data_IF_803536501278
#
_entry.id   IF_803536501278
#
_cell.length_a   1.000
_cell.length_b   1.000
_cell.length_c   1.000
_cell.angle_alpha   90.00
_cell.angle_beta   90.00
_cell.angle_gamma   90.00
#
_symmetry.space_group_name_H-M   'P 1'
#
loop_
_entity.id
_entity.type
_entity.pdbx_description
1 polymer ?
#
# COMPACT_ATOMS: atom_id res chain seq x y z
N UNK A 1 81.67 -17.62 -57.00
CA UNK A 1 81.53 -19.23 -56.92
C UNK A 1 80.86 -19.46 -57.63
N UNK A 2 80.97 -20.48 -58.48
CA UNK A 2 81.00 -20.90 -59.80
C UNK A 2 78.99 -21.60 -59.48
N UNK A 3 78.60 -21.35 -60.45
CA UNK A 3 76.57 -22.01 -60.71
C UNK A 3 76.78 -23.60 -60.89
N UNK A 4 78.12 -24.16 -61.15
CA UNK A 4 78.39 -25.59 -61.07
C UNK A 4 78.69 -26.07 -59.88
N UNK A 5 79.30 -25.30 -58.89
CA UNK A 5 79.82 -26.29 -57.75
C UNK A 5 78.07 -26.30 -57.12
N UNK A 6 77.45 -25.65 -57.17
CA UNK A 6 75.87 -25.68 -56.22
C UNK A 6 75.22 -26.67 -56.31
N UNK A 7 75.42 -27.41 -58.11
CA UNK A 7 74.52 -28.27 -58.23
C UNK A 7 74.85 -29.25 -58.17
N UNK A 8 76.24 -29.37 -57.58
CA UNK A 8 76.54 -31.15 -57.67
C UNK A 8 76.49 -31.05 -55.51
N UNK A 9 75.81 -30.47 -55.09
CA UNK A 9 75.28 -30.58 -53.32
C UNK A 9 74.10 -31.12 -53.53
N UNK A 10 73.42 -30.82 -54.54
CA UNK A 10 71.63 -31.03 -54.31
C UNK A 10 71.78 -32.39 -54.69
N UNK A 11 72.56 -33.05 -55.39
CA UNK A 11 72.27 -34.89 -56.22
C UNK A 11 72.62 -36.01 -55.10
N UNK A 12 72.46 -35.10 -53.83
CA UNK A 12 72.77 -36.45 -53.00
C UNK A 12 71.78 -36.67 -51.60
N UNK A 13 70.98 -35.56 -51.87
CA UNK A 13 69.49 -35.46 -50.66
C UNK A 13 68.32 -36.05 -50.94
N UNK A 14 68.46 -37.11 -51.74
CA UNK A 14 67.13 -38.28 -51.65
C UNK A 14 66.51 -38.60 -50.61
N UNK A 15 67.11 -38.70 -49.44
CA UNK A 15 66.43 -38.80 -48.18
C UNK A 15 66.01 -37.62 -46.87
N UNK A 16 66.78 -36.55 -47.17
CA UNK A 16 66.54 -35.35 -46.32
C UNK A 16 65.48 -34.82 -46.64
N UNK A 17 65.46 -34.42 -47.35
CA UNK A 17 63.65 -33.89 -48.55
C UNK A 17 62.48 -34.40 -47.90
N UNK A 18 62.01 -36.17 -47.50
CA UNK A 18 61.18 -36.61 -47.10
C UNK A 18 61.32 -36.38 -45.61
N UNK A 19 62.13 -36.41 -44.69
CA UNK A 19 62.43 -36.23 -43.51
C UNK A 19 62.04 -34.95 -42.78
N UNK A 20 62.70 -33.83 -43.95
CA UNK A 20 61.92 -32.70 -43.42
C UNK A 20 60.54 -32.42 -43.33
N UNK A 21 59.77 -33.10 -44.54
CA UNK A 21 58.29 -33.02 -45.20
C UNK A 21 57.77 -33.63 -44.10
N UNK A 22 58.33 -34.96 -43.29
CA UNK A 22 57.74 -35.51 -42.27
C UNK A 22 57.83 -34.96 -41.13
N UNK A 23 58.28 -34.17 -40.27
CA UNK A 23 58.92 -33.37 -39.75
C UNK A 23 57.81 -32.09 -39.45
N UNK A 24 57.85 -31.54 -40.89
CA UNK A 24 56.77 -30.11 -40.93
C UNK A 24 55.42 -30.77 -40.72
N UNK A 25 55.23 -31.77 -41.50
CA UNK A 25 53.77 -32.30 -41.36
C UNK A 25 53.26 -32.82 -40.01
N UNK A 26 54.58 -33.08 -38.67
CA UNK A 26 54.12 -33.37 -37.56
C UNK A 26 54.08 -32.18 -36.95
N UNK A 27 54.83 -31.47 -36.95
CA UNK A 27 54.50 -30.35 -36.58
C UNK A 27 53.41 -29.32 -36.43
N UNK A 28 52.67 -29.30 -37.71
CA UNK A 28 51.44 -28.73 -38.07
C UNK A 28 50.74 -29.97 -37.85
N UNK A 29 50.36 -31.14 -37.57
CA UNK A 29 50.05 -32.05 -36.61
C UNK A 29 49.44 -31.60 -35.48
N UNK A 30 50.98 -31.66 -34.76
CA UNK A 30 50.36 -31.06 -33.45
C UNK A 30 49.94 -29.89 -33.04
N UNK A 31 49.88 -28.78 -33.27
CA UNK A 31 49.34 -27.67 -33.87
C UNK A 31 48.45 -27.88 -34.15
N UNK A 32 47.42 -28.03 -35.26
CA UNK A 32 46.28 -28.31 -35.40
C UNK A 32 45.03 -29.08 -34.59
N UNK A 33 46.05 -30.25 -33.50
CA UNK A 33 45.64 -30.58 -32.38
C UNK A 33 45.36 -29.80 -31.71
N UNK A 34 46.64 -28.76 -31.21
CA UNK A 34 46.27 -28.53 -29.66
C UNK A 34 44.98 -27.10 -30.10
N UNK A 35 44.97 -26.83 -31.61
CA UNK A 35 44.17 -25.42 -31.66
C UNK A 35 43.03 -26.08 -31.71
N UNK A 36 42.63 -27.35 -31.86
CA UNK A 36 41.07 -27.67 -32.10
C UNK A 36 40.78 -28.12 -30.27
N UNK A 37 41.85 -28.49 -29.82
CA UNK A 37 41.29 -28.85 -28.41
C UNK A 37 41.26 -27.56 -27.71
N UNK A 38 41.91 -26.62 -27.93
CA UNK A 38 41.75 -25.25 -27.20
C UNK A 38 40.03 -24.42 -28.07
N UNK A 39 39.81 -24.83 -29.03
CA UNK A 39 38.53 -24.47 -29.68
C UNK A 39 36.96 -25.34 -29.14
N UNK A 40 37.32 -26.84 -28.79
CA UNK A 40 36.16 -27.24 -28.66
C UNK A 40 36.46 -26.56 -26.61
N UNK A 41 37.31 -26.25 -26.20
CA UNK A 41 37.21 -25.83 -24.88
C UNK A 41 36.84 -24.63 -24.71
N UNK A 42 37.33 -23.79 -25.30
CA UNK A 42 36.03 -22.62 -26.22
C UNK A 42 34.92 -22.58 -25.90
N UNK A 43 34.39 -23.08 -26.95
CA UNK A 43 32.78 -23.89 -27.09
C UNK A 43 32.33 -24.08 -25.99
N UNK A 44 32.75 -25.06 -25.43
CA UNK A 44 32.09 -25.70 -24.10
C UNK A 44 31.89 -24.59 -23.38
N UNK A 45 32.99 -23.86 -22.63
CA UNK A 45 32.85 -22.81 -21.28
C UNK A 45 32.02 -21.52 -22.10
N UNK A 46 31.96 -21.30 -24.00
CA UNK A 46 30.47 -20.24 -23.94
C UNK A 46 29.42 -20.57 -23.52
N UNK A 47 29.39 -22.27 -24.03
CA UNK A 47 27.92 -22.52 -23.62
C UNK A 47 27.48 -22.22 -22.31
N UNK A 48 27.91 -23.09 -21.08
CA UNK A 48 27.97 -22.95 -20.23
C UNK A 48 27.98 -21.66 -19.63
N UNK A 49 28.80 -20.55 -20.09
CA UNK A 49 28.45 -19.57 -19.38
C UNK A 49 27.38 -18.49 -19.34
N UNK A 50 26.55 -18.72 -20.86
CA UNK A 50 25.74 -18.64 -21.72
C UNK A 50 24.53 -19.00 -21.14
N UNK A 51 24.33 -20.24 -20.88
CA UNK A 51 23.34 -20.27 -19.81
C UNK A 51 22.97 -20.04 -18.34
N UNK A 52 24.75 -20.11 -17.71
CA UNK A 52 24.77 -19.43 -16.64
C UNK A 52 23.50 -18.48 -16.14
N UNK A 53 24.21 -17.69 -17.36
CA UNK A 53 24.08 -15.81 -17.34
C UNK A 53 22.50 -16.40 -17.37
N UNK A 54 22.16 -17.32 -18.86
CA UNK A 54 20.72 -16.71 -18.65
C UNK A 54 19.54 -17.21 -17.32
N UNK A 55 20.24 -18.24 -16.76
CA UNK A 55 19.11 -18.88 -15.85
C UNK A 55 19.45 -17.57 -14.51
N UNK A 56 20.25 -16.74 -14.88
CA UNK A 56 20.55 -15.41 -13.63
C UNK A 56 19.42 -14.88 -13.87
N UNK A 57 19.22 -14.07 -14.93
CA UNK A 57 18.73 -13.63 -15.91
C UNK A 57 17.11 -13.44 -15.49
N UNK A 58 16.75 -15.08 -15.80
CA UNK A 58 15.65 -15.65 -15.56
C UNK A 58 15.00 -15.66 -14.05
N UNK A 59 15.89 -16.11 -13.23
CA UNK A 59 15.76 -16.11 -11.70
C UNK A 59 15.31 -14.13 -11.43
N UNK A 60 16.29 -13.39 -11.84
CA UNK A 60 15.89 -11.91 -11.63
C UNK A 60 15.26 -11.42 -12.05
N UNK A 61 14.39 -11.37 -13.33
CA UNK A 61 12.97 -11.60 -13.82
C UNK A 61 11.90 -12.39 -13.14
N UNK A 62 11.97 -13.36 -12.97
CA UNK A 62 10.73 -14.38 -11.87
C UNK A 62 10.97 -13.07 -10.55
N UNK A 63 12.05 -12.94 -9.38
CA UNK A 63 11.83 -12.27 -8.24
C UNK A 63 11.27 -10.71 -8.61
N UNK A 64 11.34 -9.95 -9.53
CA UNK A 64 10.84 -8.61 -10.06
C UNK A 64 9.70 -8.68 -10.21
N UNK A 65 8.86 -9.62 -11.64
CA UNK A 65 7.53 -10.34 -11.07
C UNK A 65 6.53 -10.47 -9.93
N UNK A 66 7.76 -11.39 -9.01
CA UNK A 66 6.95 -11.35 -7.64
C UNK A 66 6.93 -11.03 -6.72
N UNK A 67 8.03 -9.65 -6.77
CA UNK A 67 7.90 -8.32 -5.80
C UNK A 67 6.87 -6.98 -6.42
N UNK A 68 6.93 -7.38 -7.86
CA UNK A 68 5.48 -6.05 -8.43
C UNK A 68 4.24 -6.64 -7.75
N UNK A 69 4.14 -8.15 -7.99
CA UNK A 69 2.70 -8.95 -6.80
C UNK A 69 2.64 -8.79 -6.08
N UNK A 70 3.70 -8.65 -5.11
CA UNK A 70 3.53 -8.44 -3.91
C UNK A 70 3.33 -7.02 -3.50
N UNK A 71 3.87 -6.11 -3.60
CA UNK A 71 3.89 -5.14 -4.78
C UNK A 71 2.39 -4.72 -4.71
N UNK A 72 1.20 -4.80 -5.34
CA UNK A 72 -0.09 -4.77 -6.05
C UNK A 72 -0.97 -5.34 -4.91
N UNK A 73 -0.64 -6.40 -4.25
CA UNK A 73 -1.45 -7.27 -3.41
C UNK A 73 -1.36 -6.56 -1.85
N UNK A 74 -0.28 -6.38 -1.31
CA UNK A 74 -0.04 -5.53 -0.53
C UNK A 74 -0.91 -3.81 -0.34
N UNK A 75 -0.92 -3.30 -1.51
CA UNK A 75 -1.80 -2.38 -1.41
C UNK A 75 -2.74 -2.26 -1.53
N UNK A 76 -3.36 -3.16 -1.58
CA UNK A 76 -4.63 -3.76 -2.02
C UNK A 76 -5.49 -4.13 -0.84
N UNK A 77 -4.46 -5.04 0.33
CA UNK A 77 -5.19 -5.11 1.46
C UNK A 77 -5.02 -3.84 2.30
N UNK A 78 -4.09 -3.05 1.93
CA UNK A 78 -4.00 -1.75 2.73
C UNK A 78 -5.24 -0.70 2.61
N UNK A 79 -5.68 -0.83 1.73
CA UNK A 79 -6.76 0.14 1.31
C UNK A 79 -8.58 -0.50 1.85
N UNK A 80 -8.25 -2.11 2.53
CA UNK A 80 -8.76 -2.32 3.09
C UNK A 80 -9.27 -1.74 4.91
N UNK A 81 -8.19 -1.06 5.33
CA UNK A 81 -8.44 -0.25 6.70
C UNK A 81 -8.12 -1.20 7.58
N UNK A 82 -7.73 -2.77 7.35
CA UNK A 82 -7.11 -3.55 8.74
C UNK A 82 -6.50 -3.41 9.53
N UNK A 83 -7.15 -3.33 10.68
CA UNK A 83 -6.31 -3.72 12.37
C UNK A 83 -4.48 -4.21 11.75
N UNK A 84 -3.67 -3.48 12.50
CA UNK A 84 -1.99 -4.25 12.12
C UNK A 84 -2.00 -5.79 11.82
N UNK A 85 -2.60 -6.49 12.91
CA UNK A 85 -2.82 -7.57 13.07
C UNK A 85 -3.63 -8.59 12.03
N UNK A 86 -4.61 -8.45 11.48
CA UNK A 86 -5.37 -8.48 10.39
C UNK A 86 -4.62 -8.23 9.15
N UNK A 87 -3.94 -6.76 8.84
CA UNK A 87 -3.21 -6.97 8.03
C UNK A 87 -2.25 -7.46 7.30
N UNK A 88 -1.27 -8.22 8.69
CA UNK A 88 -0.64 -8.93 8.28
C UNK A 88 -0.71 -10.32 8.38
N UNK A 89 -1.73 -11.04 9.13
CA UNK A 89 -1.96 -12.09 9.41
C UNK A 89 -3.07 -12.71 9.04
N UNK A 90 -3.91 -12.22 8.77
CA UNK A 90 -5.03 -12.66 8.40
C UNK A 90 -5.31 -13.18 6.92
N UNK A 91 -6.00 -13.80 6.63
CA UNK A 91 -6.30 -14.59 4.72
C UNK A 91 -6.47 -13.77 4.10
N UNK A 92 -7.20 -12.53 4.44
CA UNK A 92 -7.76 -11.33 3.33
C UNK A 92 -6.21 -10.31 3.54
N UNK A 93 -5.57 -10.87 4.26
CA UNK A 93 -3.92 -9.67 4.38
C UNK A 93 -2.53 -10.19 3.88
N UNK A 94 -1.76 -9.39 3.94
CA UNK A 94 -0.46 -9.80 3.71
C UNK A 94 -0.20 -11.01 3.25
N UNK A 95 -0.50 -12.20 4.45
CA UNK A 95 -0.07 -13.31 4.68
C UNK A 95 -0.92 -13.98 3.07
N UNK A 96 -2.40 -13.67 3.07
CA UNK A 96 -2.92 -14.37 1.80
C UNK A 96 -2.00 -13.75 0.55
N UNK A 97 -1.09 -12.64 0.56
CA UNK A 97 -0.64 -12.45 -0.28
C UNK A 97 0.44 -13.00 -0.75
N UNK A 98 0.83 -13.38 0.19
CA UNK A 98 2.57 -14.15 -0.33
C UNK A 98 2.04 -15.56 -0.38
N UNK A 99 1.31 -16.16 0.65
CA UNK A 99 0.18 -17.37 0.19
C UNK A 99 0.15 -17.81 -1.41
N UNK A 100 -0.35 -16.59 -2.06
CA UNK A 100 -0.69 -16.86 -3.45
C UNK A 100 0.53 -16.50 -4.28
N UNK A 101 1.66 -16.15 -3.88
CA UNK A 101 2.85 -15.85 -4.96
C UNK A 101 3.74 -17.00 -4.36
N UNK A 102 4.07 -17.34 -3.34
CA UNK A 102 4.24 -18.90 -2.67
C UNK A 102 4.35 -20.15 -3.67
N UNK A 103 5.54 -20.50 -4.07
CA UNK A 103 5.60 -21.71 -4.95
C UNK A 103 4.84 -21.63 -6.14
N UNK A 104 4.50 -20.42 -7.34
CA UNK A 104 4.45 -19.81 -8.35
C UNK A 104 5.52 -20.37 -9.32
N UNK A 105 5.16 -20.57 -10.73
CA UNK A 105 5.98 -20.97 -11.49
C UNK A 105 5.61 -19.66 -12.67
N UNK A 106 6.53 -18.92 -13.30
CA UNK A 106 6.67 -17.98 -14.20
C UNK A 106 7.41 -18.66 -15.55
N UNK A 107 7.25 -18.55 -16.37
CA UNK A 107 7.61 -19.10 -17.86
C UNK A 107 7.93 -18.37 -18.75
N UNK A 108 8.96 -17.87 -19.38
CA UNK A 108 9.99 -17.24 -20.05
C UNK A 108 9.35 -17.60 -21.65
N UNK A 109 9.87 -16.53 -22.53
CA UNK A 109 9.58 -16.76 -23.87
C UNK A 109 10.93 -17.97 -24.04
N UNK A 110 10.82 -18.80 -25.45
CA UNK A 110 11.59 -20.06 -25.66
C UNK A 110 12.93 -19.62 -26.15
N UNK A 111 14.10 -20.02 -25.35
CA UNK A 111 15.63 -19.65 -26.06
C UNK A 111 16.39 -20.66 -25.59
N UNK A 112 17.02 -20.85 -27.50
CA UNK A 112 17.70 -22.03 -27.58
C UNK A 112 17.24 -23.58 -27.65
N UNK A 113 15.68 -23.57 -27.98
CA UNK A 113 14.82 -24.76 -27.84
C UNK A 113 14.45 -24.99 -26.57
N UNK A 114 14.67 -24.30 -25.86
CA UNK A 114 14.00 -24.25 -24.33
C UNK A 114 13.41 -23.56 -23.72
N UNK A 115 12.00 -23.76 -23.00
CA UNK A 115 11.31 -22.72 -22.47
C UNK A 115 12.19 -22.12 -21.01
N UNK A 116 12.65 -21.50 -20.92
CA UNK A 116 12.86 -20.80 -19.39
C UNK A 116 11.48 -20.82 -18.49
N UNK A 117 12.15 -21.26 -17.51
CA UNK A 117 11.08 -21.13 -16.08
C UNK A 117 11.74 -20.37 -14.58
N UNK A 118 11.10 -19.97 -13.77
CA UNK A 118 11.62 -19.61 -12.60
C UNK A 118 10.37 -19.62 -11.18
N UNK A 119 10.75 -20.50 -10.79
CA UNK A 119 10.02 -20.84 -8.75
C UNK A 119 10.09 -20.09 -8.12
N UNK A 120 9.12 -19.25 -7.33
CA UNK A 120 9.24 -18.40 -6.70
C UNK A 120 9.39 -19.09 -5.15
N UNK A 121 9.77 -18.85 -4.13
CA UNK A 121 9.38 -18.80 -2.53
C UNK A 121 9.72 -17.76 -1.96
N UNK A 122 8.26 -17.42 -0.90
CA UNK A 122 8.25 -16.18 -0.30
C UNK A 122 8.79 -16.47 1.33
N UNK A 123 9.40 -15.60 2.17
CA UNK A 123 9.68 -16.23 3.19
C UNK A 123 9.55 -14.96 3.92
N UNK A 124 8.76 -15.15 5.17
CA UNK A 124 9.06 -13.72 6.57
C UNK A 124 10.15 -14.19 7.38
N UNK A 125 11.06 -12.92 7.15
CA UNK A 125 12.25 -13.22 8.63
C UNK A 125 11.86 -12.31 9.64
N UNK A 126 10.69 -11.48 9.85
CA UNK A 126 10.94 -10.43 10.90
C UNK A 126 9.42 -10.19 11.10
N UNK A 127 8.57 -10.96 12.08
CA UNK A 127 7.17 -10.70 12.77
C UNK A 127 7.06 -8.82 12.89
N UNK A 128 8.03 -8.32 13.32
CA UNK A 128 7.90 -6.72 13.58
C UNK A 128 7.67 -5.67 12.95
N UNK A 129 6.59 -4.77 12.75
CA UNK A 129 6.02 -3.95 12.05
C UNK A 129 7.44 -2.91 12.10
N UNK A 130 8.29 -2.79 10.83
CA UNK A 130 7.67 -2.93 9.21
C UNK A 130 8.34 -4.42 9.50
N UNK A 131 7.48 -4.91 8.79
CA UNK A 131 7.91 -6.85 8.32
C UNK A 131 8.58 -6.93 7.47
N UNK A 132 9.81 -7.77 7.50
CA UNK A 132 11.01 -7.78 6.33
C UNK A 132 10.38 -9.44 6.00
N UNK A 133 10.34 -9.52 4.63
CA UNK A 133 10.27 -10.49 3.64
C UNK A 133 11.60 -10.53 2.54
N UNK A 134 11.60 -11.98 1.84
CA UNK A 134 12.62 -12.32 1.00
C UNK A 134 11.78 -13.28 -0.12
N UNK A 135 12.10 -12.57 -1.38
CA UNK A 135 11.35 -13.47 -2.32
C UNK A 135 12.67 -14.07 -2.64
N UNK A 136 12.67 -15.65 -2.79
CA UNK A 136 13.67 -15.95 -3.40
C UNK A 136 12.80 -16.90 -4.83
N UNK A 137 13.41 -16.57 -6.03
CA UNK A 137 13.47 -17.27 -7.08
C UNK A 137 14.68 -18.10 -7.22
N UNK A 138 14.15 -18.79 -8.07
CA UNK A 138 15.19 -20.09 -8.47
C UNK A 138 14.66 -20.34 -10.18
N UNK A 139 15.46 -19.53 -11.02
CA UNK A 139 15.63 -19.05 -13.08
C UNK A 139 16.65 -20.73 -13.27
N UNK A 140 15.42 -21.34 -14.06
CA UNK A 140 16.29 -22.63 -15.22
C UNK A 140 16.25 -22.35 -16.45
N UNK A 141 17.27 -22.58 -17.32
CA UNK A 141 17.54 -23.10 -18.31
C UNK A 141 18.56 -23.89 -18.92
N UNK A 142 17.95 -25.20 -19.37
CA UNK A 142 18.64 -26.44 -20.09
C UNK A 142 19.16 -26.83 -18.51
N UNK A 143 18.55 -27.14 -17.69
CA UNK A 143 18.60 -27.77 -16.77
C UNK A 143 20.17 -27.03 -15.50
N UNK A 144 20.30 -25.78 -16.34
CA UNK A 144 21.12 -25.33 -15.44
C UNK A 144 20.30 -23.72 -14.43
N UNK A 145 20.43 -24.05 -13.18
CA UNK A 145 19.71 -23.03 -11.98
C UNK A 145 20.65 -21.95 -11.51
N UNK A 146 20.21 -20.73 -11.60
CA UNK A 146 20.25 -19.80 -10.60
C UNK A 146 19.36 -19.20 -9.49
N UNK A 147 19.94 -18.81 -8.08
CA UNK A 147 19.13 -18.45 -7.23
C UNK A 147 19.47 -17.15 -6.68
N UNK A 148 18.35 -15.86 -7.07
CA UNK A 148 18.44 -14.53 -6.48
C UNK A 148 17.48 -13.99 -5.53
N UNK A 149 17.92 -13.61 -4.74
CA UNK A 149 16.80 -13.69 -3.49
C UNK A 149 16.96 -11.58 -3.70
N UNK A 150 15.60 -11.21 -3.23
CA UNK A 150 15.47 -9.66 -3.01
C UNK A 150 14.49 -9.53 -1.64
N UNK A 151 15.33 -9.05 -0.85
CA UNK A 151 14.81 -8.42 0.31
C UNK A 151 13.51 -7.45 0.45
N UNK A 152 12.28 -7.72 1.07
CA UNK A 152 11.54 -6.28 1.20
C UNK A 152 11.22 -5.74 2.18
N UNK A 153 10.95 -4.62 2.26
CA UNK A 153 10.21 -4.69 4.09
C UNK A 153 8.81 -4.17 3.75
N UNK A 154 8.13 -4.23 4.33
CA UNK A 154 6.21 -3.65 4.23
C UNK A 154 5.99 -3.16 5.89
N UNK A 155 5.47 -2.15 5.44
CA UNK A 155 5.31 -1.30 6.63
C UNK A 155 4.09 -1.04 6.93
N UNK A 156 3.04 -1.00 8.07
CA UNK A 156 2.22 -1.15 8.11
C UNK A 156 2.20 0.16 9.01
N UNK A 157 1.54 1.52 8.62
CA UNK A 157 0.60 2.22 9.78
C UNK A 157 -0.63 2.37 9.51
N UNK A 158 -1.21 3.13 10.70
CA UNK A 158 -2.39 3.32 10.92
C UNK A 158 -2.74 4.08 9.86
N UNK A 159 -3.31 4.06 8.80
CA UNK A 159 -3.26 5.16 8.27
C UNK A 159 -3.95 6.43 8.35
N UNK A 160 -3.45 7.64 8.46
CA UNK A 160 -3.85 8.93 8.31
C UNK A 160 -4.85 9.32 7.58
N UNK A 161 -6.00 8.31 7.65
CA UNK A 161 -7.07 8.78 6.77
C UNK A 161 -7.49 9.78 7.14
N UNK A 162 -7.45 11.17 6.09
CA UNK A 162 -7.90 12.77 6.73
C UNK A 162 -9.46 12.11 7.07
N UNK A 163 -9.99 12.24 7.98
CA UNK A 163 -11.44 12.41 8.38
C UNK A 163 -12.39 13.36 7.28
N UNK A 164 -13.06 13.05 6.29
CA UNK A 164 -13.53 13.47 5.42
C UNK A 164 -14.85 13.68 5.59
N UNK A 165 -14.92 14.46 6.17
CA UNK A 165 -16.30 15.15 6.61
C UNK A 165 -17.55 15.07 5.29
N UNK A 166 -18.43 14.02 4.51
CA UNK A 166 -18.72 14.79 3.25
C UNK A 166 -19.15 16.16 3.04
N UNK A 167 -19.40 16.73 2.02
CA UNK A 167 -19.80 17.95 1.62
C UNK A 167 -21.36 18.47 2.07
N UNK A 168 -21.26 19.62 2.45
CA UNK A 168 -22.83 19.93 2.54
C UNK A 168 -23.32 19.25 4.20
N UNK A 169 -22.25 18.31 4.48
CA UNK A 169 -22.64 17.48 6.11
C UNK A 169 -23.42 18.67 7.31
N UNK A 170 -24.80 18.91 7.43
CA UNK A 170 -25.54 19.26 8.45
C UNK A 170 -25.63 18.03 9.97
N UNK A 171 -25.96 17.11 9.39
CA UNK A 171 -25.78 15.71 10.70
C UNK A 171 -25.08 14.92 9.96
N UNK A 172 -24.92 14.44 11.02
CA UNK A 172 -24.31 12.69 11.03
C UNK A 172 -23.96 11.73 11.71
N UNK A 173 -24.81 10.25 11.86
CA UNK A 173 -25.91 10.22 13.30
C UNK A 173 -25.32 8.35 12.63
N UNK A 174 -24.93 7.69 14.06
CA UNK A 174 -24.77 6.49 13.55
C UNK A 174 -25.63 5.80 13.98
N UNK A 175 -26.91 6.40 14.87
CA UNK A 175 -28.22 5.88 15.40
C UNK A 175 -29.09 6.61 14.91
N UNK A 176 -30.71 6.53 14.99
CA UNK A 176 -31.37 6.83 14.81
C UNK A 176 -31.43 8.39 15.08
N UNK A 177 -32.08 9.05 14.07
CA UNK A 177 -32.86 10.65 14.15
C UNK A 177 -34.06 11.02 14.52
N UNK A 178 -34.22 11.71 15.08
CA UNK A 178 -36.03 11.75 16.15
C UNK A 178 -35.83 13.40 15.96
N UNK A 179 -37.12 14.02 14.89
CA UNK A 179 -36.95 15.57 14.66
C UNK A 179 -38.43 15.76 14.56
N UNK A 180 -38.72 17.00 15.68
CA UNK A 180 -40.02 17.15 16.48
C UNK A 180 -40.31 18.77 16.17
N UNK A 181 -41.84 18.66 15.95
CA UNK A 181 -42.54 19.94 15.29
C UNK A 181 -41.40 21.47 14.79
N UNK A 182 -41.53 21.21 13.45
CA UNK A 182 -41.03 22.37 12.71
C UNK A 182 -39.37 22.78 12.88
N UNK A 183 -39.07 22.06 13.06
CA UNK A 183 -37.27 21.39 12.85
C UNK A 183 -36.70 22.05 11.65
N UNK A 184 -36.30 22.94 11.22
CA UNK A 184 -35.43 23.36 9.99
C UNK A 184 -33.82 22.50 10.22
N UNK A 185 -33.65 21.71 8.89
CA UNK A 185 -32.19 21.47 8.54
C UNK A 185 -31.80 21.52 7.36
N UNK A 186 -30.71 22.71 7.20
CA UNK A 186 -30.42 23.10 5.88
C UNK A 186 -28.66 22.44 5.98
N UNK A 187 -28.45 21.59 4.44
CA UNK A 187 -27.93 20.77 4.66
C UNK A 187 -27.83 19.03 4.43
N UNK A 188 -26.93 18.46 4.04
CA UNK A 188 -27.52 16.71 4.08
C UNK A 188 -27.23 16.25 5.42
N UNK A 189 -28.33 15.34 5.52
CA UNK A 189 -28.05 14.10 6.58
C UNK A 189 -27.63 12.74 6.18
N UNK A 190 -26.34 12.16 7.09
CA UNK A 190 -25.99 10.93 6.63
C UNK A 190 -26.14 10.08 7.65
N UNK A 191 -26.69 8.96 7.80
CA UNK A 191 -26.58 7.89 8.57
C UNK A 191 -26.40 6.43 8.05
N UNK A 192 -26.36 5.17 8.65
CA UNK A 192 -26.18 3.57 8.12
C UNK A 192 -27.22 3.50 7.86
N UNK A 193 -27.09 2.71 6.86
CA UNK A 193 -28.36 2.16 5.94
C UNK A 193 -29.56 1.02 6.69
N UNK A 194 -29.03 1.23 8.18
CA UNK A 194 -30.22 0.53 8.77
C UNK A 194 -30.50 1.04 10.37
N UNK A 195 -30.38 2.15 9.65
CA UNK A 195 -31.00 3.55 10.81
C UNK A 195 -32.02 4.55 9.78
N UNK A 196 -32.83 5.56 10.89
CA UNK A 196 -34.00 5.92 10.25
C UNK A 196 -33.97 7.36 10.92
N UNK A 197 -34.85 7.96 10.08
CA UNK A 197 -35.13 9.16 10.68
C UNK A 197 -36.84 9.51 10.96
N UNK A 198 -37.33 9.75 12.42
CA UNK A 198 -38.21 9.82 12.46
C UNK A 198 -38.81 11.41 12.80
N UNK A 199 -39.83 11.63 12.15
CA UNK A 199 -40.41 13.31 12.04
C UNK A 199 -41.70 13.10 12.55
N UNK A 200 -41.76 13.95 13.29
CA UNK A 200 -42.85 14.33 14.29
C UNK A 200 -43.25 15.97 14.02
N UNK A 201 -44.27 16.62 13.37
CA UNK A 201 -44.84 17.31 13.24
C UNK A 201 -43.93 18.48 12.27
N UNK A 202 -44.14 17.97 11.15
CA UNK A 202 -43.75 18.22 10.03
C UNK A 202 -41.99 19.29 10.03
N UNK A 203 -41.15 18.38 10.19
CA UNK A 203 -39.91 19.17 10.13
C UNK A 203 -39.41 19.13 8.58
N UNK A 204 -38.87 20.56 8.01
CA UNK A 204 -38.53 20.57 6.88
C UNK A 204 -37.04 20.50 7.17
N UNK A 205 -36.31 19.68 5.71
CA UNK A 205 -35.16 19.32 5.25
C UNK A 205 -34.48 19.99 4.32
N UNK A 206 -33.77 20.88 4.27
CA UNK A 206 -33.44 21.74 2.50
C UNK A 206 -32.05 20.88 2.27
N UNK A 207 -31.69 19.44 2.05
CA UNK A 207 -30.52 19.15 1.50
C UNK A 207 -31.19 17.30 1.47
N UNK A 208 -30.52 16.68 1.23
CA UNK A 208 -30.93 15.43 0.64
C UNK A 208 -30.09 14.26 1.93
N UNK A 209 -30.90 13.38 2.04
CA UNK A 209 -30.49 12.08 2.97
C UNK A 209 -29.88 10.73 2.43
N UNK A 210 -29.03 10.42 3.05
CA UNK A 210 -27.94 9.04 2.40
C UNK A 210 -28.30 8.50 3.53
N UNK A 211 -28.57 7.07 3.25
CA UNK A 211 -28.33 5.61 3.96
C UNK A 211 -27.18 5.06 3.27
N UNK A 212 -26.11 4.71 4.10
CA UNK A 212 -24.62 3.95 3.38
C UNK A 212 -23.80 3.56 4.57
N UNK A 213 -23.53 2.47 4.64
CA UNK A 213 -22.64 1.39 5.64
C UNK A 213 -21.13 2.06 5.54
N UNK A 214 -21.11 2.89 4.61
CA UNK A 214 -19.46 2.98 4.81
C UNK A 214 -19.50 4.46 5.72
N UNK A 215 -20.22 4.80 6.40
CA UNK A 215 -20.91 5.81 7.66
C UNK A 215 -20.21 5.14 8.92
N UNK A 216 -20.32 3.50 8.84
CA UNK A 216 -20.37 2.81 10.14
C UNK A 216 -18.73 3.07 10.65
N UNK A 217 -18.20 2.64 9.61
CA UNK A 217 -16.61 3.21 10.25
C UNK A 217 -16.36 4.24 10.28
N UNK A 218 -16.90 5.55 9.84
CA UNK A 218 -16.68 7.01 10.16
C UNK A 218 -16.60 7.05 11.35
N UNK A 219 -17.61 6.41 12.38
CA UNK A 219 -17.50 6.57 13.50
C UNK A 219 -16.19 5.91 14.52
N UNK A 220 -15.83 4.69 14.25
CA UNK A 220 -14.55 4.10 14.97
C UNK A 220 -13.62 4.51 14.24
N UNK A 221 -13.37 5.36 13.45
CA UNK A 221 -12.19 6.00 12.70
C UNK A 221 -12.06 7.12 14.10
N UNK A 222 -13.21 8.02 13.96
CA UNK A 222 -13.20 9.53 14.58
C UNK A 222 -13.09 9.17 16.34
N UNK A 223 -13.01 8.26 16.78
CA UNK A 223 -12.87 7.65 18.03
C UNK A 223 -11.36 7.68 18.32
N UNK A 224 -10.62 7.25 17.33
CA UNK A 224 -9.05 6.84 17.61
C UNK A 224 -8.56 8.35 17.26
N UNK A 225 -9.05 9.15 16.52
CA UNK A 225 -7.96 10.36 16.10
C UNK A 225 -8.19 11.30 17.28
N UNK A 226 -9.39 11.37 17.78
CA UNK A 226 -9.89 12.65 18.75
C UNK A 226 -8.97 12.56 19.75
N UNK A 227 -8.50 11.52 20.49
CA UNK A 227 -7.45 11.30 21.60
C UNK A 227 -6.16 12.19 21.34
N UNK A 228 -5.97 12.13 20.39
CA UNK A 228 -4.16 12.16 19.95
C UNK A 228 -4.33 14.10 19.70
N UNK A 229 -4.87 14.04 18.80
CA UNK A 229 -4.90 15.74 18.42
C UNK A 229 -5.47 17.27 18.68
N UNK A 230 -6.86 16.83 19.67
CA UNK A 230 -6.94 17.66 20.09
C UNK A 230 -6.52 18.11 21.66
N UNK A 231 -5.62 17.71 22.31
CA UNK A 231 -5.18 18.18 22.97
C UNK A 231 -4.56 19.60 23.04
N UNK A 232 -4.37 20.32 22.15
CA UNK A 232 -4.25 21.81 22.00
C UNK A 232 -5.59 22.38 21.27
N UNK A 233 -6.87 22.56 21.85
CA UNK A 233 -7.71 22.94 21.08
C UNK A 233 -7.63 24.82 21.12
N UNK A 234 -8.34 25.08 19.82
CA UNK A 234 -8.10 26.58 19.93
C UNK A 234 -9.23 26.98 20.79
N UNK A 235 -8.68 28.55 21.51
CA UNK A 235 -9.63 29.20 22.44
C UNK A 235 -10.96 28.86 22.53
N UNK A 236 -11.74 28.75 21.48
CA UNK A 236 -13.15 28.60 21.76
C UNK A 236 -13.53 27.10 21.04
N UNK A 237 -12.81 26.03 21.53
CA UNK A 237 -13.04 24.29 21.49
C UNK A 237 -13.08 24.36 23.03
N UNK A 238 -14.58 23.49 23.43
CA UNK A 238 -14.35 22.45 24.38
C UNK A 238 -14.63 21.01 24.14
N UNK A 239 -13.79 20.35 24.85
CA UNK A 239 -13.04 19.06 24.89
C UNK A 239 -13.51 18.81 26.16
N UNK A 240 -14.55 17.53 25.94
CA UNK A 240 -14.51 16.65 27.08
C UNK A 240 -14.39 15.24 26.64
N UNK A 241 -13.24 14.25 27.39
CA UNK A 241 -12.67 13.04 26.94
C UNK A 241 -13.93 12.41 27.64
N UNK A 242 -14.52 12.33 28.89
CA UNK A 242 -15.36 11.17 29.76
C UNK A 242 -16.21 12.32 30.34
N UNK A 243 -17.75 11.95 29.98
CA UNK A 243 -18.83 12.57 30.93
C UNK A 243 -19.73 13.46 29.77
N UNK A 244 -20.43 14.02 30.45
CA UNK A 244 -21.76 14.61 30.02
C UNK A 244 -21.69 15.94 29.93
N UNK A 245 -21.89 16.65 28.67
CA UNK A 245 -21.60 17.90 28.66
C UNK A 245 -23.29 18.69 28.15
N UNK A 246 -23.57 20.24 29.25
CA UNK A 246 -24.77 20.69 29.16
C UNK A 246 -24.06 22.13 28.81
N UNK A 247 -24.72 22.68 27.27
CA UNK A 247 -24.70 24.03 26.88
C UNK A 247 -25.12 24.73 28.27
N UNK A 248 -24.54 25.81 28.41
CA UNK A 248 -25.13 26.85 29.54
C UNK A 248 -26.72 27.24 28.45
N UNK A 249 -27.84 27.01 29.63
CA UNK A 249 -28.91 27.73 28.90
C UNK A 249 -29.33 28.75 28.67
N UNK A 250 -30.21 29.12 27.88
CA UNK A 250 -30.39 30.61 27.15
C UNK A 250 -29.11 31.51 26.76
N UNK A 251 -27.95 30.60 26.19
CA UNK A 251 -26.66 31.29 26.00
C UNK A 251 -26.06 31.56 24.42
N UNK A 252 -25.16 31.61 24.20
CA UNK A 252 -24.21 31.42 22.75
C UNK A 252 -23.32 30.93 23.21
N UNK A 253 -23.04 30.09 22.56
CA UNK A 253 -21.50 29.04 22.53
C UNK A 253 -20.92 29.72 21.01
N UNK A 254 -19.44 29.86 21.35
CA UNK A 254 -19.06 30.42 19.82
C UNK A 254 -17.73 29.29 20.09
N UNK A 255 -17.68 28.06 18.83
CA UNK A 255 -16.93 27.29 18.59
C UNK A 255 -16.97 25.89 18.69
N UNK A 256 -16.13 25.05 18.88
CA UNK A 256 -16.45 23.39 18.40
C UNK A 256 -16.82 22.99 19.94
N UNK A 257 -17.81 21.67 20.10
CA UNK A 257 -17.74 21.25 20.97
C UNK A 257 -17.60 19.76 21.00
N UNK A 258 -16.95 19.14 21.44
CA UNK A 258 -16.26 17.77 21.35
C UNK A 258 -15.90 17.17 22.33
N UNK A 259 -17.44 16.12 22.58
CA UNK A 259 -17.74 14.91 24.02
C UNK A 259 -17.01 13.82 23.77
N UNK A 260 -16.21 13.08 23.67
CA UNK A 260 -15.46 11.85 23.25
C UNK A 260 -16.36 10.82 23.94
N UNK A 261 -16.61 10.76 25.10
CA UNK A 261 -17.39 9.80 25.87
C UNK A 261 -18.54 10.17 26.68
N UNK A 262 -19.28 10.56 26.23
CA UNK A 262 -21.17 11.32 26.78
C UNK A 262 -21.80 11.99 25.75
N UNK A 263 -22.79 12.00 26.70
CA UNK A 263 -23.77 12.97 25.87
C UNK A 263 -23.63 14.58 25.86
N UNK A 264 -24.06 14.97 25.02
CA UNK A 264 -24.25 16.84 24.72
C UNK A 264 -25.60 17.09 24.48
N UNK A 265 -26.18 18.08 25.88
CA UNK A 265 -27.36 18.45 25.79
C UNK A 265 -27.18 19.81 25.88
N UNK A 266 -28.33 20.54 24.10
CA UNK A 266 -28.26 22.00 24.13
C UNK A 266 -29.29 22.36 24.39
N UNK A 267 -29.83 23.14 26.10
CA UNK A 267 -30.69 23.26 26.10
C UNK A 267 -31.96 24.10 25.67
N UNK A 268 -33.30 24.58 25.60
CA UNK A 268 -33.89 25.30 25.58
C UNK A 268 -33.50 26.75 25.11
N UNK A 269 -33.66 27.14 23.86
CA UNK A 269 -33.57 29.00 23.17
C UNK A 269 -31.53 28.91 23.84
N UNK A 270 -31.01 27.97 22.97
CA UNK A 270 -29.47 27.79 22.98
C UNK A 270 -29.30 28.50 21.42
N UNK A 271 -28.12 28.97 21.32
CA UNK A 271 -27.37 28.94 19.74
C UNK A 271 -25.93 28.46 20.09
N UNK A 272 -25.70 27.83 19.13
CA UNK A 272 -24.26 26.95 19.32
C UNK A 272 -23.69 27.60 17.92
N UNK A 273 -22.72 28.84 17.68
CA UNK A 273 -22.30 29.27 16.61
C UNK A 273 -20.84 28.23 16.42
N UNK A 274 -20.98 26.91 15.75
CA UNK A 274 -19.81 25.93 15.56
C UNK A 274 -20.57 24.57 15.39
N UNK A 275 -19.34 23.70 15.49
CA UNK A 275 -19.67 22.16 15.27
C UNK A 275 -19.90 21.28 17.02
N UNK A 276 -20.66 20.43 16.53
CA UNK A 276 -21.11 19.51 17.96
C UNK A 276 -20.68 18.54 17.08
N UNK A 277 -19.68 17.29 18.43
CA UNK A 277 -19.01 15.94 17.63
C UNK A 277 -19.29 15.47 19.13
N UNK A 278 -19.79 14.40 19.31
CA UNK A 278 -20.41 13.04 19.72
C UNK A 278 -20.17 11.87 20.00
N UNK A 279 -18.98 11.14 19.11
CA UNK A 279 -19.13 9.85 17.99
C UNK A 279 -19.07 9.03 19.12
N UNK A 280 -19.53 9.49 20.42
CA UNK A 280 -20.20 7.86 21.62
C UNK A 280 -21.72 8.14 22.17
N UNK A 281 -21.73 9.12 21.94
CA UNK A 281 -22.44 10.01 22.37
C UNK A 281 -23.80 10.36 22.08
N UNK A 282 -25.29 10.28 22.91
CA UNK A 282 -26.47 10.99 22.16
C UNK A 282 -26.19 12.65 22.16
N UNK A 283 -27.03 13.45 20.88
CA UNK A 283 -26.85 14.63 21.30
C UNK A 283 -28.24 14.92 21.03
N UNK A 284 -28.98 15.82 22.50
CA UNK A 284 -29.91 16.27 22.58
C UNK A 284 -30.06 18.02 22.15
N UNK A 285 -30.66 18.59 21.43
CA UNK A 285 -30.96 19.69 21.11
C UNK A 285 -32.59 20.18 21.58
N UNK A 286 -32.74 20.97 22.58
CA UNK A 286 -33.79 21.42 23.28
C UNK A 286 -34.76 22.49 22.31
N UNK A 287 -35.55 22.89 22.59
CA UNK A 287 -36.46 23.66 21.87
C UNK A 287 -36.32 25.28 21.60
N UNK A 288 -36.56 25.46 20.53
CA UNK A 288 -36.18 26.95 20.05
C UNK A 288 -34.27 27.28 20.26
N UNK A 289 -33.00 26.11 19.54
CA UNK A 289 -32.24 26.04 19.74
C UNK A 289 -31.31 25.74 18.32
N UNK A 290 -30.53 26.88 18.12
CA UNK A 290 -29.65 26.62 16.63
C UNK A 290 -28.81 26.53 16.74
N UNK A 291 -28.19 25.52 15.74
CA UNK A 291 -27.22 25.53 15.55
C UNK A 291 -26.19 25.48 14.35
N UNK A 292 -25.43 26.59 14.13
CA UNK A 292 -24.70 27.17 12.74
C UNK A 292 -23.34 26.19 12.75
N UNK A 293 -23.66 24.93 12.42
CA UNK A 293 -22.54 24.17 11.95
C UNK A 293 -22.77 22.86 12.21
N UNK A 294 -21.88 21.66 11.87
CA UNK A 294 -21.91 20.04 11.71
C UNK A 294 -22.38 19.23 13.17
N UNK A 295 -23.56 18.57 13.20
CA UNK A 295 -23.79 17.76 14.25
C UNK A 295 -23.27 16.00 14.18
N UNK A 296 -22.64 16.02 15.04
CA UNK A 296 -22.19 14.54 14.72
C UNK A 296 -22.26 13.56 16.39
N UNK A 297 -23.02 12.56 16.16
CA UNK A 297 -23.27 11.94 16.96
C UNK A 297 -23.92 10.51 16.89
N UNK A 298 -24.34 9.92 18.24
CA UNK A 298 -24.91 8.31 17.67
C UNK A 298 -26.31 9.09 17.61
N UNK A 299 -27.46 9.04 18.90
CA UNK A 299 -28.76 9.45 18.43
C UNK A 299 -28.71 10.75 18.69
N UNK A 300 -29.66 11.30 17.54
CA UNK A 300 -29.70 12.42 17.34
C UNK A 300 -31.20 12.88 17.53
N UNK A 301 -31.31 14.12 18.60
CA UNK A 301 -32.67 14.30 18.98
C UNK A 301 -32.86 15.89 19.15
N UNK A 302 -33.86 16.31 18.14
CA UNK A 302 -33.83 17.56 17.58
C UNK A 302 -35.81 18.13 18.48
N UNK A 303 -35.70 18.83 19.05
CA UNK A 303 -37.18 19.36 19.44
C UNK A 303 -37.27 20.56 18.94
N UNK A 304 -38.92 21.01 19.38
CA UNK A 304 -39.60 21.76 18.67
C UNK A 304 -39.03 23.25 18.41
N UNK A 305 -38.82 23.56 16.88
CA UNK A 305 -38.47 24.86 16.05
C UNK A 305 -37.19 25.29 16.18
N UNK A 306 -36.31 24.13 15.67
CA UNK A 306 -34.63 24.38 16.19
C UNK A 306 -34.36 24.23 15.30
N UNK A 307 -33.09 25.10 14.58
CA UNK A 307 -32.67 25.40 12.74
C UNK A 307 -30.97 24.54 12.89
N UNK A 308 -30.79 24.11 12.35
CA UNK A 308 -29.38 23.00 11.98
C UNK A 308 -29.26 23.75 10.43
N UNK A 309 -27.97 24.61 10.53
CA UNK A 309 -27.93 25.07 9.41
C UNK A 309 -26.49 24.70 9.45
N UNK A 310 -25.80 23.87 8.27
CA UNK A 310 -24.16 23.92 7.73
C UNK A 310 -23.51 25.26 7.36
N UNK A 311 -23.13 26.15 7.94
CA UNK A 311 -22.18 27.25 7.70
C UNK A 311 -20.60 26.57 7.79
N UNK A 312 -19.98 25.97 6.73
CA UNK A 312 -19.21 25.78 6.27
C UNK A 312 -17.91 26.43 6.40
N UNK A 313 -17.46 26.95 8.12
CA UNK A 313 -16.32 27.71 8.37
C UNK A 313 -15.38 26.99 9.45
N UNK A 314 -15.97 25.89 9.09
CA UNK A 314 -14.83 24.22 10.00
C UNK A 314 -13.70 24.48 9.40
N UNK A 315 -12.93 25.54 9.61
CA UNK A 315 -11.22 25.56 9.12
C UNK A 315 -11.15 24.21 10.55
N UNK A 316 -10.06 23.29 9.82
CA UNK A 316 -9.22 22.10 10.30
C UNK A 316 -8.41 22.94 11.01
N UNK A 317 -7.73 22.84 12.49
CA UNK A 317 -6.60 23.45 12.83
C UNK A 317 -5.38 23.24 11.78
N UNK A 318 -5.22 24.18 11.04
CA UNK A 318 -4.06 24.30 9.95
C UNK A 318 -2.69 23.46 10.67
N UNK A 319 -2.81 21.67 9.82
CA UNK A 319 -2.21 20.43 10.31
C UNK A 319 -3.00 19.53 9.84
N UNK A 320 -4.16 19.29 9.22
CA UNK A 320 -5.19 17.80 8.33
C UNK A 320 -5.08 18.42 6.96
N UNK A 321 -3.86 19.29 6.41
CA UNK A 321 -4.15 19.54 4.66
C UNK A 321 -2.55 18.73 4.56
N UNK A 322 -3.23 17.30 4.01
CA UNK A 322 -2.24 16.59 3.41
C UNK A 322 -1.36 16.52 2.50
N UNK A 323 -0.06 16.71 2.45
CA UNK A 323 0.94 16.54 1.74
C UNK A 323 0.62 15.27 0.72
N UNK A 324 -0.46 15.50 -0.06
CA UNK A 324 -0.91 14.73 -1.03
C UNK A 324 0.27 13.88 -1.69
N UNK A 325 1.49 14.20 -2.15
CA UNK A 325 2.64 14.04 -3.23
C UNK A 325 2.94 13.14 -2.63
N UNK A 326 3.59 12.68 -1.71
CA UNK A 326 4.86 11.87 -1.60
C UNK A 326 4.90 10.62 -0.37
N UNK A 327 3.67 10.62 0.13
CA UNK A 327 4.15 9.05 1.03
C UNK A 327 3.88 8.21 0.92
N UNK A 328 2.52 8.18 -0.59
CA UNK A 328 1.89 6.22 -0.46
C UNK A 328 3.38 5.21 -1.43
N UNK A 329 4.11 5.86 -1.63
CA UNK A 329 5.10 4.94 -2.73
C UNK A 329 6.05 4.27 -1.68
N UNK A 330 6.02 4.37 -0.16
CA UNK A 330 7.62 4.03 0.86
C UNK A 330 6.52 2.56 1.46
N UNK A 331 5.28 2.33 1.51
CA UNK A 331 4.79 0.81 1.87
C UNK A 331 5.51 -0.33 1.94
N UNK A 332 6.14 -0.12 0.61
CA UNK A 332 7.01 -1.41 0.23
C UNK A 332 8.55 -1.12 0.16
N UNK A 333 9.66 -0.71 0.77
CA UNK A 333 10.59 -0.66 0.49
C UNK A 333 11.72 -2.11 -0.34
N UNK A 334 12.59 -2.07 -0.63
CA UNK A 334 13.98 -2.71 -1.30
C UNK A 334 14.66 -1.91 -0.54
N UNK A 335 15.52 -3.23 0.24
CA UNK A 335 16.75 -2.82 0.96
C UNK A 335 17.73 -3.15 -0.55
N UNK A 336 18.61 -2.20 -0.80
CA UNK A 336 19.82 -2.86 -1.97
C UNK A 336 20.12 -4.26 -1.61
N UNK A 337 20.02 -4.98 -2.62
CA UNK A 337 20.70 -6.32 -2.89
C UNK A 337 22.43 -5.98 -2.69
N UNK A 338 23.29 -6.85 -1.53
CA UNK A 338 24.19 -6.81 -1.14
C UNK A 338 24.29 -8.17 -2.06
N UNK A 339 25.22 -8.19 -3.19
CA UNK A 339 25.09 -9.21 -4.07
C UNK A 339 26.51 -10.29 -3.40
N UNK A 340 26.05 -11.66 -3.17
CA UNK A 340 26.53 -12.40 -3.19
C UNK A 340 28.53 -12.84 -3.84
N UNK A 341 29.25 -13.10 -2.68
CA UNK A 341 30.50 -13.58 -2.75
C UNK A 341 31.43 -14.22 -4.18
#
# INVERSE_FOLDING_TARGET
MSFKQLHSYIKNEEGSGLILALMTLLVLSVLGASLGAVTIGSFKLGDNTRDDSSAYYIAEAGANMAYEEMKAGVMAVYDKNLPENSFFNGEDGVKGVRESIDGEGYTFEEQSGEVPTATITVKEVSNANPREYVITSVGEVDGKTRTVKKPLTVSWSEGDIPIEFPNESAIISKGDIELKNGVEIHGNIYLPSDKSITKKGNPTIYGETFHDSKYDGLYDKLNGYILEDFKNPGDDTVVIDEGDYTVPKKSTHNGTIIVLKGDVVVPNHTVVNGSIFAPLGNIYIGTKSDIYGMVLGININIDTHSIIKNENNFDFPPGLEEDTNEKNDDLISTKPAIEPN
#
